data_IF_745541503799
#
_entry.id   IF_745541503799
#
_cell.length_a   1.000
_cell.length_b   1.000
_cell.length_c   1.000
_cell.angle_alpha   90.00
_cell.angle_beta   90.00
_cell.angle_gamma   90.00
#
_symmetry.space_group_name_H-M   'P 1'
#
loop_
_entity.id
_entity.type
_entity.pdbx_description
1 polymer ?
#
# COMPACT_ATOMS: atom_id res chain seq x y z
N UNK A 1 8.78 47.42 3.91
CA UNK A 1 8.24 45.97 4.86
C UNK A 1 7.42 45.33 4.32
N UNK A 2 6.86 45.93 3.23
CA UNK A 2 5.50 45.18 2.81
C UNK A 2 5.84 43.69 2.32
N UNK A 3 7.39 43.93 1.41
CA UNK A 3 8.09 42.70 0.57
C UNK A 3 8.00 41.88 1.64
N UNK A 4 8.73 42.08 2.56
CA UNK A 4 9.15 40.93 3.47
C UNK A 4 8.05 39.75 4.34
N UNK A 5 6.67 40.71 3.77
CA UNK A 5 5.62 39.81 4.52
C UNK A 5 5.50 38.56 3.25
N UNK A 6 5.53 39.48 1.84
CA UNK A 6 5.19 38.76 0.81
C UNK A 6 6.09 37.11 0.38
N UNK A 7 7.49 37.75 0.96
CA UNK A 7 8.05 36.78 0.64
C UNK A 7 8.23 35.62 1.44
N UNK A 8 7.63 35.86 3.04
CA UNK A 8 7.41 34.87 3.74
C UNK A 8 5.67 34.04 3.41
N UNK A 9 4.97 34.39 2.47
CA UNK A 9 4.30 34.01 1.80
C UNK A 9 4.70 32.66 1.44
N UNK A 10 5.49 33.24 0.34
CA UNK A 10 5.77 32.63 -1.03
C UNK A 10 6.60 31.06 -0.22
N UNK A 11 7.76 31.34 0.89
CA UNK A 11 8.07 30.64 1.41
C UNK A 11 7.23 29.45 1.95
N UNK A 12 6.26 29.15 2.39
CA UNK A 12 5.46 28.68 3.33
C UNK A 12 4.55 27.83 2.14
N UNK A 13 4.47 28.45 1.05
CA UNK A 13 3.89 27.73 -0.03
C UNK A 13 4.76 27.03 -0.64
N UNK A 14 5.98 27.24 -0.86
CA UNK A 14 6.83 26.29 -1.14
C UNK A 14 7.07 24.96 -0.36
N UNK A 15 7.39 25.02 1.19
CA UNK A 15 7.11 23.90 2.12
C UNK A 15 5.63 23.02 1.92
N UNK A 16 4.79 24.00 1.12
CA UNK A 16 3.51 22.90 1.15
C UNK A 16 3.74 21.39 -0.23
N UNK A 17 4.41 22.66 -0.83
CA UNK A 17 4.47 21.88 -2.29
C UNK A 17 5.70 20.97 -2.16
N UNK A 18 6.34 20.60 -1.08
CA UNK A 18 7.60 19.74 -0.49
C UNK A 18 7.01 18.02 0.33
N UNK A 19 5.98 18.25 0.57
CA UNK A 19 5.28 17.27 1.40
C UNK A 19 4.42 16.47 0.55
N UNK A 20 4.11 16.13 -0.65
CA UNK A 20 2.97 15.43 -1.18
C UNK A 20 3.89 13.86 -0.90
N UNK A 21 2.93 12.96 -0.26
CA UNK A 21 2.84 11.92 -0.04
C UNK A 21 2.28 10.89 -1.02
N UNK A 22 3.05 9.80 -1.90
CA UNK A 22 2.16 8.77 -2.18
C UNK A 22 1.71 7.55 -2.37
N UNK A 23 0.66 7.27 -1.75
CA UNK A 23 0.06 6.23 -1.39
C UNK A 23 -0.90 5.62 -2.87
N UNK A 24 -0.74 4.12 -2.50
CA UNK A 24 -1.75 3.19 -3.32
C UNK A 24 -2.83 3.04 -2.39
N UNK A 25 -3.87 2.52 -2.79
CA UNK A 25 -5.41 2.36 -2.21
C UNK A 25 -5.46 0.28 -3.04
N UNK A 26 -5.66 0.03 -2.16
CA UNK A 26 -6.13 -1.52 -2.28
C UNK A 26 -7.46 -1.93 -1.59
N UNK A 27 -8.20 -3.28 -2.01
CA UNK A 27 -8.87 -3.90 -1.08
C UNK A 27 -8.02 -5.53 -1.81
N UNK A 28 -7.86 -5.88 0.04
CA UNK A 28 -7.36 -7.62 -0.12
C UNK A 28 -8.89 -8.34 -0.35
N UNK A 29 -8.35 -8.68 -1.48
CA UNK A 29 -9.25 -10.35 -1.58
C UNK A 29 -8.79 -11.81 -2.32
N UNK A 30 -8.14 -11.41 -1.51
CA UNK A 30 -7.60 -13.40 -1.14
C UNK A 30 -6.96 -12.89 0.11
N UNK A 31 -7.03 -14.16 0.70
CA UNK A 31 -6.23 -14.55 1.84
C UNK A 31 -6.16 -16.17 1.89
N UNK A 32 -5.48 -16.33 2.25
CA UNK A 32 -5.06 -18.16 2.78
C UNK A 32 -4.55 -18.46 4.05
N UNK A 33 -5.42 -19.31 4.57
CA UNK A 33 -5.25 -20.05 5.69
C UNK A 33 -3.71 -20.61 5.79
N UNK A 34 -2.76 -20.31 6.76
CA UNK A 34 -0.82 -20.91 6.51
C UNK A 34 -0.46 -20.23 5.50
N UNK A 35 -0.71 -19.56 5.03
CA UNK A 35 0.03 -18.39 4.43
C UNK A 35 0.18 -17.14 4.32
N UNK A 36 1.96 -16.80 4.23
CA UNK A 36 1.33 -14.86 4.83
C UNK A 36 1.12 -14.44 3.69
N UNK A 37 1.13 -15.39 2.39
CA UNK A 37 0.92 -14.53 1.05
C UNK A 37 -0.54 -13.70 0.89
N UNK A 38 -1.04 -12.76 0.23
CA UNK A 38 -2.28 -12.80 0.36
C UNK A 38 -2.33 -11.66 -1.23
N UNK A 39 -3.49 -11.44 -1.79
CA UNK A 39 -3.49 -10.78 -3.24
C UNK A 39 -4.60 -9.31 -2.69
N UNK A 40 -4.34 -8.37 -3.13
CA UNK A 40 -5.13 -6.64 -3.31
C UNK A 40 -5.53 -6.31 -4.42
N UNK A 41 -6.46 -6.13 -4.89
CA UNK A 41 -6.76 -5.24 -5.64
C UNK A 41 -6.93 -4.20 -5.31
N UNK A 42 -5.84 -3.26 -6.74
CA UNK A 42 -5.94 -1.52 -6.27
C UNK A 42 -5.51 -1.24 -7.73
N UNK A 43 -5.27 -0.06 -7.77
CA UNK A 43 -4.97 1.16 -8.61
C UNK A 43 -3.87 0.47 -9.84
N UNK A 44 -3.07 -0.85 -9.35
CA UNK A 44 -2.25 -1.09 -10.45
C UNK A 44 -2.05 -2.22 -10.90
N UNK A 45 -3.43 -2.95 -10.55
CA UNK A 45 -4.02 -4.38 -10.76
C UNK A 45 -4.24 -5.16 -9.30
N UNK A 46 -3.63 -6.63 -9.84
CA UNK A 46 -3.38 -7.14 -8.23
C UNK A 46 -2.20 -7.31 -7.99
N UNK A 47 -1.95 -6.78 -6.74
CA UNK A 47 -0.38 -7.12 -6.00
C UNK A 47 -0.85 -8.16 -5.00
N UNK A 48 0.53 -9.06 -5.16
CA UNK A 48 1.07 -10.04 -4.73
C UNK A 48 1.45 -9.38 -3.49
N UNK A 49 1.31 -9.35 -2.43
CA UNK A 49 1.94 -9.02 -0.86
C UNK A 49 1.72 -10.21 -0.06
N UNK A 50 3.07 -10.00 0.72
CA UNK A 50 3.43 -11.05 1.96
C UNK A 50 3.11 -10.28 3.36
N UNK A 51 2.70 -10.85 4.53
CA UNK A 51 2.78 -10.10 5.23
C UNK A 51 3.95 -10.38 6.46
N UNK A 52 3.77 -9.49 6.78
CA UNK A 52 5.10 -9.06 7.62
C UNK A 52 5.13 -8.69 9.36
N UNK A 53 3.60 -8.43 9.70
CA UNK A 53 3.68 -8.05 11.02
C UNK A 53 2.83 -6.83 10.67
N UNK A 54 2.19 -6.89 12.22
CA UNK A 54 1.07 -5.60 12.61
C UNK A 54 -0.17 -6.70 12.58
N UNK A 55 -1.11 -5.83 12.18
CA UNK A 55 -2.32 -6.36 11.55
C UNK A 55 -2.61 -7.30 10.61
N UNK A 56 -3.20 -8.57 10.87
CA UNK A 56 -3.52 -9.42 9.92
C UNK A 56 -4.36 -9.43 8.87
N UNK A 57 -4.55 -8.97 7.72
CA UNK A 57 -5.53 -8.69 6.80
C UNK A 57 -6.43 -9.92 6.36
N UNK A 58 -7.97 -9.06 6.24
CA UNK A 58 -8.88 -10.32 5.66
C UNK A 58 -9.34 -9.35 4.73
N UNK A 59 -10.30 -10.52 3.80
CA UNK A 59 -10.83 -10.00 2.89
C UNK A 59 -11.38 -8.87 3.17
N UNK A 60 -11.75 -8.13 2.12
CA UNK A 60 -12.79 -7.24 2.45
C UNK A 60 -11.66 -5.57 2.55
N UNK A 61 -10.57 -5.61 4.02
CA UNK A 61 -9.86 -4.45 4.19
C UNK A 61 -9.23 -3.78 3.06
N UNK A 62 -9.32 -2.55 3.37
CA UNK A 62 -8.71 -1.33 2.56
C UNK A 62 -7.00 -1.66 3.37
N UNK A 63 -6.37 -1.62 2.38
CA UNK A 63 -5.18 -1.35 2.38
C UNK A 63 -4.32 -0.39 1.76
N UNK A 64 -4.17 0.60 2.80
CA UNK A 64 -2.93 2.38 1.79
C UNK A 64 -1.88 2.43 1.89
N UNK A 65 -1.14 2.34 1.25
CA UNK A 65 0.46 2.64 1.49
C UNK A 65 1.20 2.71 0.22
N UNK A 66 2.81 2.93 0.30
CA UNK A 66 3.68 2.96 -0.75
C UNK A 66 3.35 1.48 -1.37
N UNK A 67 2.68 1.27 -1.73
CA UNK A 67 2.36 -0.60 -2.28
C UNK A 67 2.60 -0.35 -3.49
N UNK A 68 2.46 0.43 -4.39
CA UNK A 68 3.01 0.45 -5.95
C UNK A 68 4.47 0.38 -6.52
N UNK A 69 4.57 -0.17 -5.62
CA UNK A 69 6.45 -0.34 -5.64
C UNK A 69 6.88 -1.36 -5.05
N UNK A 70 8.06 -2.30 -5.24
CA UNK A 70 8.32 -3.32 -4.68
C UNK A 70 8.97 -3.16 -3.18
N UNK A 71 9.03 -4.08 -2.39
CA UNK A 71 10.13 -3.87 -1.44
C UNK A 71 9.23 -3.93 0.44
N UNK A 72 9.82 -3.69 1.23
CA UNK A 72 9.20 -3.78 2.34
C UNK A 72 8.31 -2.33 2.77
N UNK A 73 6.88 -2.40 2.90
CA UNK A 73 6.29 -0.97 3.15
C UNK A 73 4.94 -0.71 4.56
N UNK A 74 5.67 -0.16 5.19
CA UNK A 74 4.14 0.51 6.33
C UNK A 74 3.15 0.65 5.38
N UNK A 75 2.11 -0.40 5.89
CA UNK A 75 0.70 0.25 5.61
C UNK A 75 -0.03 0.38 6.63
N UNK A 76 -1.84 0.98 5.97
CA UNK A 76 -2.29 1.15 7.13
C UNK A 76 -3.68 0.22 6.36
N UNK A 77 -4.83 -0.17 7.24
CA UNK A 77 -6.19 -0.59 6.92
C UNK A 77 -7.31 -0.09 7.73
N UNK A 78 -7.38 1.17 6.51
CA UNK A 78 -7.99 2.20 7.40
C UNK A 78 -9.47 1.86 8.23
N UNK A 79 -10.26 1.04 7.36
CA UNK A 79 -11.66 0.89 7.90
C UNK A 79 -11.40 -0.37 9.27
N UNK A 80 -10.34 -0.91 9.64
CA UNK A 80 -10.35 -1.00 10.68
C UNK A 80 -9.16 -0.47 11.89
N UNK A 81 -8.84 0.50 11.50
CA UNK A 81 -7.92 1.68 12.15
C UNK A 81 -6.67 0.97 12.96
N UNK A 82 -6.02 -0.28 11.61
CA UNK A 82 -5.19 -0.83 12.00
C UNK A 82 -3.99 -0.41 10.99
N UNK A 83 -2.81 -1.03 11.54
CA UNK A 83 -1.34 -0.65 10.86
C UNK A 83 -0.75 -2.06 10.58
N UNK A 84 0.37 -2.07 10.09
CA UNK A 84 1.17 -3.15 9.19
C UNK A 84 2.18 -3.13 8.52
N UNK A 85 3.17 -3.88 8.17
CA UNK A 85 4.07 -4.22 7.31
C UNK A 85 3.89 -5.22 6.31
N UNK A 86 3.90 -5.20 4.81
CA UNK A 86 4.12 -6.00 3.46
C UNK A 86 5.40 -6.38 3.25
N UNK A 87 5.37 -7.33 2.77
CA UNK A 87 6.60 -6.82 0.97
C UNK A 87 6.02 -7.19 -0.06
N UNK A 88 6.17 -6.16 -0.44
CA UNK A 88 5.15 -6.17 -1.81
C UNK A 88 6.25 -7.04 -2.69
N UNK A 89 5.62 -8.03 -3.34
CA UNK A 89 6.16 -9.49 -4.08
C UNK A 89 6.08 -9.36 -5.85
N UNK A 90 4.84 -9.00 -6.43
CA UNK A 90 4.24 -8.48 -7.57
C UNK A 90 3.68 -7.85 -7.94
N UNK A 91 2.78 -7.20 -9.15
CA UNK A 91 1.84 -6.97 -9.97
C UNK A 91 1.44 -7.44 -11.48
N UNK A 92 0.10 -7.70 -11.29
CA UNK A 92 -0.08 -8.66 -12.11
C UNK A 92 -1.43 -8.49 -12.92
N UNK A 93 -1.85 -8.58 -13.77
CA UNK A 93 -2.92 -7.84 -14.17
C UNK A 93 -4.27 -9.30 -14.14
N UNK A 94 -4.39 -10.31 -14.16
CA UNK A 94 -5.33 -11.50 -13.75
C UNK A 94 -4.97 -12.00 -12.89
N UNK A 95 -6.25 -12.50 -11.95
CA UNK A 95 -6.51 -12.91 -11.00
C UNK A 95 -5.91 -14.88 -11.14
N UNK A 96 -5.73 -15.45 -11.92
CA UNK A 96 -5.18 -16.68 -12.39
C UNK A 96 -3.71 -16.56 -12.26
N UNK A 97 -2.95 -15.25 -12.48
CA UNK A 97 -2.03 -15.23 -12.34
C UNK A 97 -1.43 -14.86 -11.16
N UNK A 98 -1.63 -14.36 -10.46
CA UNK A 98 -1.87 -14.07 -9.13
C UNK A 98 -2.11 -15.31 -8.60
N UNK A 99 -2.91 -16.31 -8.32
CA UNK A 99 -3.00 -17.33 -7.85
C UNK A 99 -2.18 -18.31 -8.02
N UNK A 100 -1.73 -18.51 -9.16
CA UNK A 100 -0.59 -19.20 -9.97
C UNK A 100 0.86 -18.80 -8.90
N UNK A 101 1.11 -17.99 -8.73
CA UNK A 101 2.12 -17.36 -7.96
C UNK A 101 2.17 -17.50 -6.66
N UNK A 102 0.92 -17.32 -6.17
CA UNK A 102 0.69 -17.52 -4.35
C UNK A 102 0.89 -19.06 -4.31
N UNK A 103 0.66 -19.99 -5.30
CA UNK A 103 0.73 -21.74 -5.34
C UNK A 103 2.12 -21.76 -4.88
N UNK A 104 2.82 -20.86 -5.82
CA UNK A 104 4.78 -21.36 -6.07
C UNK A 104 5.44 -21.32 -4.45
N UNK A 105 4.25 -20.43 -3.94
CA UNK A 105 4.77 -19.86 -2.10
C UNK A 105 4.64 -20.57 -1.39
N UNK A 106 2.90 -20.86 -1.62
CA UNK A 106 2.52 -21.20 -0.72
C UNK A 106 2.42 -22.60 -0.74
N UNK A 107 2.01 -23.00 -1.58
CA UNK A 107 2.10 -24.88 -1.62
C UNK A 107 2.87 -25.72 -1.76
#
# INVERSE_FOLDING_TARGET
MKKLFLKSFLFIVVIYCGTLVIADNGVVVQRFNGCDYFIADGDKGLYVLEWYGGYDPKVGDRIVGDIGRYGMKSVTYPNVNQTGRVWVEDFLESRSAAMDEINDYCG
#
